data_IF_161659688177
#
_entry.id   IF_161659688177
#
_cell.length_a   1.000
_cell.length_b   1.000
_cell.length_c   1.000
_cell.angle_alpha   90.00
_cell.angle_beta   90.00
_cell.angle_gamma   90.00
#
_symmetry.space_group_name_H-M   'P 1'
#
loop_
_entity.id
_entity.type
_entity.pdbx_description
1 polymer ?
#
# COMPACT_ATOMS: atom_id res chain seq x y z
N UNK A 1 -6.14 27.23 7.12
CA UNK A 1 -5.32 27.09 8.71
C UNK A 1 -3.91 26.43 7.81
N UNK A 2 -2.13 27.03 8.12
CA UNK A 2 -1.66 26.93 8.01
C UNK A 2 -1.44 25.32 8.53
N UNK A 3 -0.80 24.52 7.87
CA UNK A 3 -0.06 23.27 8.56
C UNK A 3 0.88 23.42 8.92
N UNK A 4 1.10 23.75 10.45
CA UNK A 4 2.07 23.90 11.61
C UNK A 4 2.46 22.42 11.87
N UNK A 5 3.79 21.81 11.77
CA UNK A 5 4.14 20.88 12.53
C UNK A 5 4.25 21.13 14.33
N UNK A 6 3.67 20.71 15.44
CA UNK A 6 3.90 20.38 16.28
C UNK A 6 4.98 19.73 17.32
N UNK A 7 4.49 19.99 18.53
CA UNK A 7 5.68 18.79 19.32
C UNK A 7 5.73 17.51 18.93
N UNK A 8 4.27 17.13 19.26
CA UNK A 8 3.52 15.83 19.03
C UNK A 8 4.08 15.59 17.37
N UNK A 9 3.68 16.25 16.68
CA UNK A 9 4.24 15.46 15.24
C UNK A 9 6.15 15.65 15.13
N UNK A 10 6.78 15.89 16.01
CA UNK A 10 8.11 15.69 16.13
C UNK A 10 8.39 14.82 16.61
N UNK A 11 7.78 14.45 18.11
CA UNK A 11 7.99 13.28 19.01
C UNK A 11 7.66 12.24 17.93
N UNK A 12 6.13 12.01 17.39
CA UNK A 12 6.24 11.30 16.22
C UNK A 12 7.41 10.62 15.42
N UNK A 13 7.68 11.50 14.26
CA UNK A 13 8.87 11.86 13.63
C UNK A 13 10.36 10.58 14.57
N UNK A 14 10.55 11.45 16.16
CA UNK A 14 11.43 11.14 16.60
C UNK A 14 11.24 9.17 17.03
N UNK A 15 10.23 8.62 16.76
CA UNK A 15 9.74 7.53 17.39
C UNK A 15 10.17 7.07 16.16
N UNK A 16 9.39 7.09 14.98
CA UNK A 16 9.26 6.36 13.81
C UNK A 16 10.85 6.36 12.82
N UNK A 17 11.87 7.77 13.08
CA UNK A 17 12.91 7.46 12.67
C UNK A 17 13.88 6.87 13.94
N UNK A 18 13.54 6.30 15.53
CA UNK A 18 14.37 5.89 15.91
C UNK A 18 14.00 4.44 15.56
N UNK A 19 13.10 3.75 15.17
CA UNK A 19 12.42 2.32 14.71
C UNK A 19 13.02 2.18 13.21
N UNK A 20 13.30 2.92 12.39
CA UNK A 20 13.45 3.32 11.20
C UNK A 20 15.18 2.69 11.26
N UNK A 21 16.00 3.49 12.12
CA UNK A 21 17.53 3.14 12.76
C UNK A 21 17.67 1.48 13.12
N UNK A 22 16.62 1.00 14.14
CA UNK A 22 16.90 -0.26 14.34
C UNK A 22 16.53 -1.33 13.09
N UNK A 23 15.74 -1.38 12.51
CA UNK A 23 15.19 -1.87 11.87
C UNK A 23 15.55 -2.16 10.06
N UNK A 24 15.92 -1.54 9.84
CA UNK A 24 16.80 -0.60 8.56
C UNK A 24 17.99 -0.07 8.64
N UNK A 25 19.28 -0.38 9.25
CA UNK A 25 20.37 -0.23 9.08
C UNK A 25 20.69 0.07 7.65
N UNK A 26 21.99 0.77 7.50
CA UNK A 26 22.46 0.72 6.40
C UNK A 26 22.80 -0.88 5.74
N UNK A 27 23.34 -1.32 6.55
CA UNK A 27 23.80 -3.21 6.12
C UNK A 27 22.32 -3.59 5.30
N UNK A 28 21.38 -3.49 6.00
CA UNK A 28 20.85 -4.12 5.57
C UNK A 28 19.90 -3.30 4.45
N UNK A 29 20.38 -2.09 4.21
CA UNK A 29 19.68 -1.52 3.15
C UNK A 29 20.62 -2.05 2.17
N UNK A 30 21.47 -1.65 1.78
CA UNK A 30 23.14 -2.47 0.94
C UNK A 30 22.88 -4.37 0.62
N UNK A 31 22.43 -4.91 1.54
CA UNK A 31 21.90 -5.98 0.92
C UNK A 31 20.53 -6.01 0.56
N UNK A 32 19.85 -5.77 0.58
CA UNK A 32 18.51 -5.56 -0.26
C UNK A 32 18.70 -4.66 -1.54
N UNK A 33 19.69 -4.09 -2.04
CA UNK A 33 20.04 -3.42 -3.21
C UNK A 33 20.64 -4.50 -4.01
N UNK A 34 21.61 -5.54 -3.51
CA UNK A 34 21.86 -7.01 -4.28
C UNK A 34 20.86 -8.41 -4.36
N UNK A 35 20.16 -8.19 -3.26
CA UNK A 35 19.06 -9.52 -2.93
C UNK A 35 17.65 -8.88 -2.09
N UNK A 36 16.88 -9.41 -3.29
CA UNK A 36 15.35 -9.02 -2.83
C UNK A 36 15.12 -9.10 -1.58
N UNK A 37 14.53 -8.35 -0.38
CA UNK A 37 14.05 -8.41 0.71
C UNK A 37 13.10 -9.89 1.07
N UNK A 38 12.87 -10.74 2.08
CA UNK A 38 11.70 -11.28 2.18
C UNK A 38 10.14 -9.86 2.31
N UNK A 39 9.24 -10.94 1.56
CA UNK A 39 8.22 -10.35 2.06
C UNK A 39 6.93 -11.00 3.00
N UNK A 40 6.32 -10.22 4.09
CA UNK A 40 6.53 -8.80 4.01
C UNK A 40 8.63 -8.47 4.26
N UNK A 41 8.87 -7.49 4.48
CA UNK A 41 9.99 -7.33 4.44
C UNK A 41 10.23 -6.55 6.34
N UNK A 42 11.70 -7.43 6.95
CA UNK A 42 11.50 -7.29 8.25
C UNK A 42 11.12 -6.59 9.24
N UNK A 43 11.24 -5.23 8.69
CA UNK A 43 10.36 -3.53 9.52
C UNK A 43 9.20 -4.13 9.63
N UNK A 44 8.30 -4.26 8.39
CA UNK A 44 6.82 -3.91 8.51
C UNK A 44 6.46 -4.77 9.78
N UNK A 45 6.53 -5.63 10.65
CA UNK A 45 5.69 -6.28 11.43
C UNK A 45 6.11 -5.34 13.06
N UNK A 46 7.27 -4.69 12.65
CA UNK A 46 7.69 -3.72 13.97
C UNK A 46 7.27 -2.33 13.66
N UNK A 47 6.76 -2.04 12.12
CA UNK A 47 5.35 -0.66 12.21
C UNK A 47 4.44 -1.00 12.36
N UNK A 48 3.80 -2.35 12.33
CA UNK A 48 2.09 -2.89 12.56
C UNK A 48 2.30 -3.13 14.14
N UNK A 49 3.13 -3.20 15.24
CA UNK A 49 3.01 -3.46 16.72
C UNK A 49 3.43 -1.56 16.93
N UNK A 50 3.68 -0.51 16.46
CA UNK A 50 3.31 0.79 16.69
C UNK A 50 2.40 1.39 16.16
N UNK A 51 1.40 0.46 15.57
CA UNK A 51 0.19 1.35 14.38
C UNK A 51 0.51 2.03 13.44
N UNK A 52 1.49 1.92 13.02
CA UNK A 52 1.93 2.97 11.59
C UNK A 52 1.39 2.79 10.13
N UNK A 53 1.23 1.77 10.52
CA UNK A 53 0.14 1.31 9.15
C UNK A 53 -1.47 1.87 8.86
N UNK A 54 -2.01 2.23 10.07
CA UNK A 54 -2.99 1.69 10.45
C UNK A 54 -3.22 3.55 11.02
N UNK A 55 -2.41 4.60 10.73
CA UNK A 55 -2.66 6.02 11.39
C UNK A 55 -3.50 6.31 11.22
N UNK A 56 -4.03 6.71 9.95
CA UNK A 56 -4.91 7.30 9.22
C UNK A 56 -6.68 7.23 9.29
N UNK A 57 -6.29 5.74 9.42
CA UNK A 57 -7.11 4.69 9.77
C UNK A 57 -8.24 4.99 10.83
N UNK A 58 -9.84 4.61 10.73
CA UNK A 58 -10.29 5.09 11.88
C UNK A 58 -9.83 3.73 12.88
N UNK A 59 -10.34 4.36 14.49
CA UNK A 59 -10.50 2.71 15.39
C UNK A 59 -11.32 2.17 15.28
N UNK A 60 -12.42 2.16 14.68
CA UNK A 60 -13.43 1.47 14.43
C UNK A 60 -12.70 0.34 13.90
N UNK A 61 -11.67 0.26 12.80
CA UNK A 61 -11.06 -0.97 12.44
C UNK A 61 -10.05 -0.78 13.08
N UNK A 62 -9.28 -0.58 14.24
CA UNK A 62 -8.08 -0.62 14.46
C UNK A 62 -6.92 0.39 14.14
N UNK A 63 -7.09 1.35 13.38
CA UNK A 63 -6.56 2.23 13.15
C UNK A 63 -6.48 3.43 14.26
N UNK A 64 -5.41 4.38 14.19
CA UNK A 64 -4.64 5.20 15.22
C UNK A 64 -5.98 6.49 15.41
N UNK A 65 -7.18 6.63 13.99
CA UNK A 65 -7.69 8.06 14.23
C UNK A 65 -7.20 9.17 13.83
N UNK A 66 -5.48 9.07 13.60
CA UNK A 66 -5.05 10.25 12.63
C UNK A 66 -5.28 10.80 11.35
N UNK A 67 -4.86 12.20 11.46
CA UNK A 67 -5.36 12.70 10.13
C UNK A 67 -3.66 12.32 8.69
N UNK A 68 -3.65 12.39 7.80
CA UNK A 68 -2.89 12.63 6.92
C UNK A 68 -1.84 13.68 6.96
N UNK A 69 -1.80 14.49 8.25
CA UNK A 69 -0.44 14.75 8.19
C UNK A 69 0.38 14.32 9.23
N UNK A 70 -0.07 13.67 10.19
CA UNK A 70 0.67 12.25 10.82
C UNK A 70 1.43 11.25 10.35
N UNK A 71 0.67 10.97 8.83
CA UNK A 71 0.85 9.71 8.26
C UNK A 71 2.44 10.38 7.00
N UNK A 72 1.77 11.57 7.06
CA UNK A 72 2.64 12.24 6.06
C UNK A 72 4.49 12.59 6.96
N UNK A 73 4.15 12.67 7.87
CA UNK A 73 5.49 12.38 9.47
C UNK A 73 5.82 11.36 8.98
N UNK A 74 5.37 9.97 9.19
CA UNK A 74 5.67 8.68 9.40
C UNK A 74 6.27 8.02 7.92
N UNK A 75 5.61 8.51 7.31
CA UNK A 75 5.97 8.99 5.36
C UNK A 75 7.82 9.37 5.18
N UNK A 76 7.59 10.25 5.90
CA UNK A 76 8.78 11.38 5.48
C UNK A 76 9.90 10.63 6.56
N UNK A 77 9.67 10.05 7.64
CA UNK A 77 10.96 9.12 8.12
C UNK A 77 11.16 8.14 7.25
N UNK A 78 10.21 7.07 6.64
CA UNK A 78 10.76 6.24 6.16
C UNK A 78 11.29 6.23 4.76
N UNK A 79 11.41 7.56 4.02
CA UNK A 79 11.59 8.16 3.12
C UNK A 79 13.00 8.47 3.44
N UNK A 80 13.53 8.92 4.89
CA UNK A 80 14.69 9.75 5.04
C UNK A 80 15.52 8.92 5.51
N UNK A 81 15.16 7.12 5.64
CA UNK A 81 15.69 6.46 6.37
C UNK A 81 15.59 5.24 4.70
N UNK A 82 15.31 5.62 3.57
CA UNK A 82 15.27 4.34 2.47
C UNK A 82 14.51 3.14 2.58
N UNK A 83 13.72 4.07 3.57
CA UNK A 83 12.62 2.03 3.82
C UNK A 83 12.27 1.23 2.86
N UNK A 84 12.64 0.04 2.58
CA UNK A 84 12.03 -0.75 0.72
C UNK A 84 10.71 -1.28 1.53
N UNK A 85 9.98 -1.55 0.78
CA UNK A 85 8.90 -2.05 0.17
C UNK A 85 7.50 -1.09 0.27
N UNK A 86 6.15 -1.51 1.06
CA UNK A 86 5.00 -1.36 0.06
C UNK A 86 4.10 -0.11 1.25
N UNK A 87 4.61 0.03 2.15
CA UNK A 87 4.17 1.18 3.04
C UNK A 87 3.44 2.29 2.42
N UNK A 88 4.18 3.22 1.34
CA UNK A 88 3.02 3.87 0.70
C UNK A 88 2.04 3.44 -0.43
N UNK A 89 2.03 2.18 -1.02
CA UNK A 89 1.45 2.04 -1.94
C UNK A 89 -0.08 1.64 -0.74
N UNK A 90 0.70 0.96 0.17
CA UNK A 90 -0.87 0.23 1.02
C UNK A 90 -1.34 1.43 1.62
N UNK A 91 -0.59 2.40 2.35
CA UNK A 91 -1.84 3.95 2.78
C UNK A 91 -2.24 4.31 2.02
N UNK A 92 -1.81 4.63 0.63
CA UNK A 92 -2.96 4.96 -0.39
C UNK A 92 -4.57 4.47 -0.95
N UNK A 93 -3.41 2.82 -1.18
CA UNK A 93 -4.85 1.79 -1.49
C UNK A 93 -5.60 1.83 -0.04
N UNK A 94 -5.64 1.94 1.32
CA UNK A 94 -6.01 1.96 2.43
C UNK A 94 -6.85 2.98 2.41
N UNK A 95 -6.53 4.32 2.40
CA UNK A 95 -7.12 5.66 2.55
C UNK A 95 -8.03 5.94 1.52
N UNK A 96 -8.11 5.20 0.01
CA UNK A 96 -9.02 5.03 -0.96
C UNK A 96 -9.99 4.03 -0.59
N UNK A 97 -9.44 2.75 0.11
CA UNK A 97 -11.10 2.23 0.44
C UNK A 97 -11.60 2.61 1.44
N UNK A 98 -10.89 3.61 2.32
CA UNK A 98 -12.12 3.95 3.92
C UNK A 98 -12.53 4.79 3.25
N UNK A 99 -12.26 5.94 2.39
CA UNK A 99 -12.88 6.92 1.40
C UNK A 99 -14.29 6.52 0.90
N UNK A 100 -14.61 5.47 0.59
CA UNK A 100 -15.16 4.66 -0.02
C UNK A 100 -16.35 4.13 1.12
N UNK A 101 -15.68 2.79 1.32
CA UNK A 101 -16.14 2.31 2.77
C UNK A 101 -15.39 2.25 3.96
N UNK A 102 -15.81 2.85 4.98
CA UNK A 102 -15.07 3.40 6.30
C UNK A 102 -15.08 1.94 7.38
N UNK A 103 -15.99 1.44 6.64
CA UNK A 103 -16.01 -0.04 7.61
C UNK A 103 -15.67 -1.25 6.99
N UNK A 104 -14.83 -0.95 5.50
CA UNK A 104 -14.76 -1.75 4.90
C UNK A 104 -14.09 -3.25 5.49
N UNK A 105 -13.92 -4.66 5.83
CA UNK A 105 -13.36 -5.45 6.77
C UNK A 105 -11.80 -5.70 6.19
N UNK A 106 -11.44 -5.22 4.98
CA UNK A 106 -10.40 -5.22 5.00
C UNK A 106 -9.28 -4.21 5.60
N UNK A 107 -9.91 -3.05 5.92
CA UNK A 107 -8.97 -2.08 6.53
C UNK A 107 -8.65 -2.46 7.92
N UNK A 108 -8.64 -3.42 8.42
CA UNK A 108 -8.65 -3.91 10.02
C UNK A 108 -7.31 -4.88 9.44
N UNK A 109 -6.67 -5.46 8.33
CA UNK A 109 -5.69 -6.53 8.11
C UNK A 109 -5.01 -5.66 7.71
N UNK A 110 -5.30 -4.43 7.25
CA UNK A 110 -3.97 -3.11 6.51
C UNK A 110 -3.95 -2.55 7.61
N UNK A 111 -4.60 -2.36 8.71
CA UNK A 111 -4.35 -1.10 10.25
C UNK A 111 -3.55 -2.59 10.98
N UNK A 112 -3.01 -3.36 11.10
CA UNK A 112 -2.69 -4.52 11.65
C UNK A 112 -1.41 -4.25 10.82
N UNK A 113 -1.31 -4.44 9.38
CA UNK A 113 -0.11 -4.68 8.62
C UNK A 113 -0.04 -6.29 8.14
N UNK A 114 -1.29 -7.10 8.91
CA UNK A 114 -1.50 -8.13 8.18
C UNK A 114 -1.72 -8.68 6.72
N UNK A 115 -2.08 -7.46 6.27
CA UNK A 115 -2.66 -7.19 4.63
C UNK A 115 -1.81 -6.15 4.72
N UNK A 116 -1.03 -6.78 2.79
CA UNK A 116 -0.33 -5.26 2.04
C UNK A 116 -1.63 -5.42 1.29
N UNK A 117 -1.29 -4.43 0.61
CA UNK A 117 -2.41 -3.67 -0.69
C UNK A 117 -1.47 -2.90 -1.66
N UNK A 118 -1.75 -2.96 -3.02
CA UNK A 118 -0.51 -2.28 -3.92
C UNK A 118 -1.77 -1.26 -4.64
N UNK A 119 -1.25 -0.10 -5.39
CA UNK A 119 -2.05 1.05 -5.95
C UNK A 119 -1.23 1.31 -7.01
N UNK A 120 -2.26 1.54 -7.99
CA UNK A 120 -1.45 1.93 -8.99
C UNK A 120 -2.39 3.03 -10.04
N UNK A 121 -1.99 4.49 -10.07
CA UNK A 121 -2.51 5.47 -10.52
C UNK A 121 -3.42 5.57 -12.34
N UNK A 122 -2.94 3.81 -12.72
CA UNK A 122 -2.61 3.95 -14.47
C UNK A 122 -3.26 2.54 -14.42
N UNK A 123 -4.58 1.45 -15.24
CA UNK A 123 -4.26 0.85 -15.67
C UNK A 123 -4.72 0.68 -17.48
N UNK A 124 -4.71 -0.34 -17.98
CA UNK A 124 -5.32 -0.41 -19.11
C UNK A 124 -6.25 -1.81 -18.97
N UNK A 125 -7.12 -1.56 -17.38
CA UNK A 125 -8.11 -2.63 -17.36
C UNK A 125 -9.57 -2.33 -17.64
N UNK A 126 -10.21 -2.72 -17.74
CA UNK A 126 -11.64 -2.38 -18.49
C UNK A 126 -12.40 -3.34 -17.50
N UNK A 127 -13.73 -2.92 -17.51
CA UNK A 127 -14.72 -3.83 -16.97
C UNK A 127 -15.69 -3.40 -17.88
N UNK A 128 -16.59 -5.26 -18.16
CA UNK A 128 -17.73 -5.21 -18.64
C UNK A 128 -18.63 -6.01 -18.15
N UNK A 129 -19.88 -5.79 -17.93
CA UNK A 129 -21.22 -6.50 -17.28
C UNK A 129 -21.71 -7.89 -18.24
N UNK A 130 -21.49 -9.27 -17.85
CA UNK A 130 -22.17 -10.35 -17.98
C UNK A 130 -23.50 -10.67 -17.13
N UNK A 131 -24.37 -10.03 -17.16
CA UNK A 131 -25.49 -10.63 -16.33
C UNK A 131 -25.26 -9.66 -15.34
N UNK A 132 -25.30 -10.37 -13.91
CA UNK A 132 -25.10 -9.81 -12.85
C UNK A 132 -23.69 -10.24 -12.61
N UNK A 133 -22.55 -10.52 -12.90
CA UNK A 133 -21.75 -10.37 -13.43
C UNK A 133 -20.87 -9.14 -13.82
N UNK A 134 -19.66 -8.58 -12.85
CA UNK A 134 -18.70 -7.56 -13.71
C UNK A 134 -17.21 -8.65 -13.87
N UNK A 135 -17.22 -8.43 -15.14
CA UNK A 135 -15.78 -8.96 -15.59
C UNK A 135 -14.63 -7.97 -16.11
N UNK A 136 -13.57 -7.95 -15.45
CA UNK A 136 -12.53 -7.13 -15.55
C UNK A 136 -11.28 -7.76 -16.51
N UNK A 137 -10.88 -7.30 -17.08
CA UNK A 137 -9.84 -7.42 -18.36
C UNK A 137 -8.77 -7.02 -18.38
N UNK A 138 -7.20 -7.28 -18.93
CA UNK A 138 -6.28 -6.04 -19.64
C UNK A 138 -5.61 -6.26 -18.22
N UNK A 139 -4.52 -5.20 -18.21
CA UNK A 139 -3.36 -5.03 -17.44
C UNK A 139 -3.10 -3.94 -16.81
N UNK A 140 -2.27 -3.72 -15.58
CA UNK A 140 -1.51 -2.51 -15.21
C UNK A 140 0.15 -3.03 -15.23
N UNK A 141 0.79 -1.79 -15.43
CA UNK A 141 1.73 -1.99 -15.99
C UNK A 141 2.96 -1.27 -14.60
N UNK A 142 4.02 -1.83 -14.15
CA UNK A 142 4.84 -0.97 -13.14
C UNK A 142 4.26 -0.53 -11.81
N UNK A 143 3.32 -1.96 -11.68
CA UNK A 143 2.45 -1.47 -10.34
C UNK A 143 3.51 -1.57 -8.75
N UNK A 144 3.74 -0.56 -8.54
CA UNK A 144 4.16 -0.52 -6.92
C UNK A 144 3.68 -1.38 -5.90
N UNK A 145 5.09 -2.25 -5.62
CA UNK A 145 4.26 -3.40 -4.59
C UNK A 145 3.66 -4.80 -4.58
N UNK A 146 3.05 -4.78 -6.03
CA UNK A 146 2.19 -5.34 -6.16
C UNK A 146 2.17 -7.52 -6.31
N UNK A 147 3.74 -7.44 -6.33
CA UNK A 147 4.14 -8.73 -5.99
C UNK A 147 4.53 -9.11 -4.52
N UNK A 148 3.96 -8.31 -3.53
CA UNK A 148 4.34 -8.25 -2.14
C UNK A 148 2.67 -8.04 -1.64
N UNK A 149 1.77 -7.89 -2.68
CA UNK A 149 0.55 -7.45 -2.01
C UNK A 149 -0.18 -8.25 -1.92
N UNK A 150 -1.25 -8.53 -1.06
CA UNK A 150 -2.30 -9.74 -1.44
C UNK A 150 -3.86 -8.99 -2.27
N UNK A 151 -4.03 -7.75 -1.82
CA UNK A 151 -5.05 -6.94 -2.35
C UNK A 151 -4.10 -5.51 -2.91
N UNK A 152 -5.17 -5.21 -4.50
CA UNK A 152 -4.57 -4.55 -5.68
C UNK A 152 -5.72 -3.31 -5.63
N UNK A 153 -5.27 -2.39 -5.80
CA UNK A 153 -6.18 -0.90 -5.46
C UNK A 153 -6.04 -0.13 -6.94
N UNK A 154 -6.99 -0.76 -8.01
CA UNK A 154 -6.46 -0.32 -9.49
C UNK A 154 -8.03 0.31 -10.21
N UNK A 155 -7.42 1.84 -11.23
CA UNK A 155 -8.20 2.08 -12.02
C UNK A 155 -8.90 1.26 -12.88
N UNK A 156 -10.33 1.47 -13.06
CA UNK A 156 -10.92 0.18 -14.14
C UNK A 156 -11.68 1.05 -15.19
N UNK A 157 -11.38 0.94 -16.26
CA UNK A 157 -12.49 1.87 -17.59
C UNK A 157 -13.69 1.37 -17.35
N UNK A 158 -14.65 1.82 -16.90
CA UNK A 158 -16.19 1.33 -17.44
C UNK A 158 -16.18 2.42 -18.40
N UNK A 159 -18.35 1.46 -19.26
CA UNK A 159 -18.55 2.69 -20.30
C UNK A 159 -18.93 4.18 -19.65
N UNK A 160 -19.19 4.38 -18.11
CA UNK A 160 -19.64 5.87 -17.47
C UNK A 160 -18.14 6.67 -17.18
N UNK A 161 -17.21 6.31 -16.81
CA UNK A 161 -15.58 6.74 -16.90
C UNK A 161 -14.77 6.01 -16.16
N UNK A 162 -14.26 6.18 -14.91
CA UNK A 162 -13.23 5.21 -14.76
C UNK A 162 -13.64 4.68 -13.23
N UNK A 163 -13.49 3.87 -12.53
CA UNK A 163 -14.02 2.93 -10.95
C UNK A 163 -12.53 2.77 -10.49
N UNK A 164 -12.58 3.02 -9.36
CA UNK A 164 -10.89 2.09 -8.60
C UNK A 164 -11.77 0.67 -8.28
N UNK A 165 -10.89 -0.63 -8.55
CA UNK A 165 -11.32 -2.11 -7.72
C UNK A 165 -10.38 -2.37 -7.20
N UNK A 166 -10.92 -2.76 -5.59
CA UNK A 166 -10.68 -3.73 -4.75
C UNK A 166 -10.25 -5.15 -5.55
N UNK A 167 -8.96 -5.55 -6.05
CA UNK A 167 -8.73 -6.98 -6.47
C UNK A 167 -8.41 -7.38 -5.54
N UNK A 168 -8.38 -9.40 -5.58
CA UNK A 168 -8.15 -10.09 -4.62
C UNK A 168 -6.30 -10.39 -5.17
N UNK A 169 -5.01 -10.22 -5.11
CA UNK A 169 -4.07 -10.55 -5.78
C UNK A 169 -4.16 -12.14 -6.39
N UNK A 170 -4.51 -12.99 -5.87
CA UNK A 170 -4.53 -14.42 -5.77
C UNK A 170 -5.75 -14.92 -7.21
N UNK A 171 -6.43 -13.67 -7.54
CA UNK A 171 -7.37 -13.73 -9.20
C UNK A 171 -6.34 -13.07 -10.31
N UNK A 172 -5.37 -12.64 -9.72
CA UNK A 172 -4.58 -11.87 -10.97
C UNK A 172 -3.07 -12.10 -11.73
N UNK A 173 -2.64 -11.87 -12.96
CA UNK A 173 -1.35 -13.04 -13.26
C UNK A 173 -0.35 -11.47 -12.56
N UNK A 174 0.36 -11.87 -11.59
CA UNK A 174 1.48 -10.93 -11.27
C UNK A 174 2.93 -11.13 -11.65
N UNK A 175 3.45 -10.26 -12.34
CA UNK A 175 5.29 -10.56 -13.02
C UNK A 175 5.75 -9.64 -12.26
N UNK A 176 6.62 -9.91 -11.22
CA UNK A 176 8.09 -9.18 -10.83
C UNK A 176 9.04 -8.53 -12.41
N UNK A 177 8.92 -7.36 -12.28
CA UNK A 177 9.91 -7.11 -13.37
C UNK A 177 10.62 -5.63 -12.98
N UNK A 178 11.72 -5.82 -13.31
CA UNK A 178 13.18 -4.93 -13.08
C UNK A 178 12.93 -3.54 -12.75
N UNK A 179 12.86 -3.15 -11.56
CA UNK A 179 12.74 -1.98 -11.23
C UNK A 179 14.22 -0.87 -11.21
N UNK A 180 14.38 0.35 -11.92
CA UNK A 180 15.43 1.13 -12.05
C UNK A 180 15.78 1.25 -9.72
N UNK A 181 15.15 1.07 -8.73
CA UNK A 181 15.29 1.12 -7.68
C UNK A 181 14.91 -0.30 -7.02
N UNK A 182 15.73 -0.57 -6.47
CA UNK A 182 15.60 -2.26 -6.16
C UNK A 182 14.80 -2.27 -4.73
N UNK A 183 14.58 -1.00 -3.89
CA UNK A 183 14.15 -0.80 -2.68
C UNK A 183 12.84 -0.87 -3.13
N UNK A 184 12.08 -0.61 -4.62
CA UNK A 184 10.72 -0.18 -4.52
C UNK A 184 10.46 -1.20 -5.67
N UNK A 185 10.45 -1.89 -5.38
CA UNK A 185 9.74 -3.25 -6.59
C UNK A 185 8.67 -3.08 -7.05
N UNK A 186 8.58 -3.64 -8.25
CA UNK A 186 7.23 -3.42 -9.30
C UNK A 186 6.93 -4.61 -10.06
N UNK A 187 6.00 -4.52 -10.24
CA UNK A 187 5.35 -6.21 -11.21
C UNK A 187 4.48 -5.33 -12.26
N UNK A 188 4.23 -6.20 -13.02
CA UNK A 188 3.14 -6.38 -14.10
C UNK A 188 1.92 -7.07 -13.54
N UNK A 189 0.53 -6.38 -13.62
CA UNK A 189 -0.44 -7.04 -13.18
C UNK A 189 -1.48 -6.97 -14.30
N UNK A 190 -1.92 -8.65 -14.20
CA UNK A 190 -3.01 -9.14 -15.48
C UNK A 190 -3.66 -9.29 -14.87
N UNK A 191 -5.83 -9.05 -15.62
CA UNK A 191 -6.28 -9.89 -15.40
C UNK A 191 -7.08 -10.59 -16.07
N UNK A 192 -7.21 -11.23 -16.52
CA UNK A 192 -7.72 -12.41 -17.34
C UNK A 192 -9.43 -13.27 -17.63
N UNK A 193 -9.72 -12.27 -17.20
CA UNK A 193 -11.47 -11.96 -16.95
C UNK A 193 -11.32 -12.57 -15.27
N UNK A 194 -11.38 -11.25 -14.61
CA UNK A 194 -11.58 -11.26 -13.10
C UNK A 194 -12.94 -11.09 -12.66
N UNK A 195 -13.66 -11.95 -12.09
CA UNK A 195 -15.13 -11.97 -11.92
C UNK A 195 -15.41 -11.12 -10.06
N UNK A 196 -16.38 -9.51 -10.61
CA UNK A 196 -16.04 -9.41 -9.06
C UNK A 196 -17.94 -9.63 -9.27
N UNK A 197 -18.71 -9.67 -7.72
CA UNK A 197 -19.55 -9.55 -7.88
C UNK A 197 -20.55 -8.14 -6.59
#
# INVERSE_FOLDING_TARGET
>A
MPIAINSEHRDLADSVRSLVKRVAPAEVLHEALETPLPTPPPYWRAAGEQGLHGLHLAESVGGQGFGLLELAVAIAEFGYGAVPGSHVPSAIASALIAAHDADAPVLTGLAAGTTIAAFALESDLTASRHGDAVVIRGEARSVPAAAAASILVLPVAIDSGVEWAVLDAAHLEIEPVRSVDPLRPVAHVRASGVEIN
#
